data_IF_122101112633
#
_entry.id   IF_122101112633
#
_cell.length_a   1.000
_cell.length_b   1.000
_cell.length_c   1.000
_cell.angle_alpha   90.00
_cell.angle_beta   90.00
_cell.angle_gamma   90.00
#
_symmetry.space_group_name_H-M   'P 1'
#
loop_
_entity.id
_entity.type
_entity.pdbx_description
1 polymer ?
#
# COMPACT_ATOMS: atom_id res chain seq x y z
N UNK A 1 -1.96 5.37 18.52
CA UNK A 1 -2.13 4.35 18.22
C UNK A 1 -2.00 3.46 16.87
N UNK A 2 -2.05 5.05 15.52
CA UNK A 2 -1.35 4.84 14.29
C UNK A 2 0.33 4.30 14.15
N UNK A 3 0.64 4.90 15.01
CA UNK A 3 2.55 4.68 15.51
C UNK A 3 2.83 3.16 16.01
N UNK A 4 1.83 2.66 16.51
CA UNK A 4 1.71 1.16 16.93
C UNK A 4 1.30 0.34 15.64
N UNK A 5 0.65 0.54 14.70
CA UNK A 5 0.42 -0.49 13.74
C UNK A 5 1.72 -0.27 12.89
N UNK A 6 2.35 1.11 12.36
CA UNK A 6 3.10 0.77 11.76
C UNK A 6 4.34 0.19 12.31
N UNK A 7 4.66 0.56 13.67
CA UNK A 7 5.58 -0.49 14.31
C UNK A 7 5.42 -2.00 13.93
N UNK A 8 4.31 -2.74 14.20
CA UNK A 8 3.51 -3.73 14.25
C UNK A 8 4.07 -4.42 13.14
N UNK A 9 3.24 -3.49 11.78
CA UNK A 9 3.37 -4.02 10.46
C UNK A 9 4.95 -4.24 9.77
N UNK A 10 6.03 -3.25 10.30
CA UNK A 10 7.15 -3.42 10.07
C UNK A 10 7.96 -4.84 10.82
N UNK A 11 7.77 -4.95 11.62
CA UNK A 11 7.82 -5.66 12.62
C UNK A 11 7.44 -7.28 11.91
N UNK A 12 6.35 -7.17 11.11
CA UNK A 12 5.40 -8.69 11.09
C UNK A 12 6.13 -8.68 9.20
N UNK A 13 6.93 -7.72 8.81
CA UNK A 13 7.44 -7.70 7.31
C UNK A 13 8.78 -8.23 7.59
N UNK A 14 9.92 -7.60 8.69
CA UNK A 14 11.05 -8.11 9.00
C UNK A 14 10.81 -9.59 9.34
N UNK A 15 9.65 -9.99 10.48
CA UNK A 15 9.58 -11.44 10.33
C UNK A 15 9.48 -12.34 9.29
N UNK A 16 8.31 -11.80 8.58
CA UNK A 16 7.87 -12.35 7.18
C UNK A 16 9.06 -12.42 6.33
N UNK A 17 10.05 -11.93 6.08
CA UNK A 17 11.34 -11.92 5.50
C UNK A 17 12.25 -12.72 6.01
N UNK A 18 12.47 -12.73 7.68
CA UNK A 18 13.48 -13.79 8.34
C UNK A 18 12.88 -15.46 8.05
N UNK A 19 11.51 -15.48 8.22
CA UNK A 19 10.67 -16.66 7.65
C UNK A 19 11.14 -17.00 6.58
N UNK A 20 11.11 -16.32 5.63
CA UNK A 20 11.59 -16.96 3.96
C UNK A 20 12.45 -17.22 4.39
N UNK A 21 13.84 -16.76 4.47
CA UNK A 21 15.19 -16.64 4.51
C UNK A 21 15.32 -17.95 5.49
N UNK A 22 14.72 -18.14 6.44
CA UNK A 22 14.77 -19.59 7.73
C UNK A 22 14.70 -20.83 6.37
N UNK A 23 13.31 -20.70 5.99
CA UNK A 23 13.13 -22.01 4.73
C UNK A 23 13.62 -22.40 3.38
N UNK A 24 14.44 -20.88 3.52
CA UNK A 24 15.28 -21.23 2.47
C UNK A 24 16.84 -21.66 2.82
N UNK A 25 16.81 -21.23 3.99
CA UNK A 25 18.36 -21.86 4.79
C UNK A 25 17.93 -23.37 5.43
N UNK A 26 16.77 -23.71 5.78
CA UNK A 26 16.56 -24.69 6.77
C UNK A 26 15.97 -26.05 6.05
N UNK A 27 16.63 -26.87 5.34
CA UNK A 27 15.45 -27.82 5.09
C UNK A 27 14.35 -28.54 6.15
N UNK A 28 14.66 -28.81 7.56
CA UNK A 28 13.35 -28.41 8.16
C UNK A 28 12.28 -27.74 8.17
N UNK A 29 12.26 -26.26 7.86
CA UNK A 29 11.71 -25.55 8.11
C UNK A 29 9.91 -25.40 6.42
N UNK A 30 11.20 -26.08 5.27
CA UNK A 30 10.75 -26.15 3.90
C UNK A 30 9.56 -27.44 4.35
N UNK A 31 10.60 -28.31 5.11
CA UNK A 31 9.59 -29.92 5.29
C UNK A 31 8.27 -29.24 5.77
N UNK A 32 8.10 -28.35 6.68
CA UNK A 32 6.58 -28.08 7.52
C UNK A 32 5.91 -27.81 6.14
N UNK A 33 6.10 -26.79 4.80
CA UNK A 33 6.05 -25.98 4.35
C UNK A 33 5.64 -27.30 2.90
N UNK A 34 5.92 -28.62 3.12
CA UNK A 34 5.81 -30.06 2.29
C UNK A 34 4.05 -30.00 2.21
N UNK A 35 3.61 -30.53 3.12
CA UNK A 35 2.18 -30.62 3.11
C UNK A 35 1.28 -29.79 2.16
N UNK A 36 1.59 -28.63 2.12
CA UNK A 36 0.88 -27.37 1.48
C UNK A 36 1.42 -27.59 -0.16
N UNK A 37 2.65 -27.64 0.01
CA UNK A 37 3.12 -27.34 -1.58
C UNK A 37 3.66 -28.78 -2.31
N UNK A 38 3.78 -29.89 -1.55
CA UNK A 38 4.10 -30.90 -2.11
C UNK A 38 3.03 -32.18 -2.17
N UNK A 39 1.15 -31.84 -1.12
CA UNK A 39 0.81 -32.66 -0.62
C UNK A 39 1.27 -33.71 0.36
N UNK A 40 0.03 -34.43 0.65
CA UNK A 40 0.22 -35.41 1.21
C UNK A 40 1.69 -36.55 1.19
N UNK A 41 2.70 -36.95 1.98
CA UNK A 41 3.59 -37.84 1.94
C UNK A 41 4.91 -37.13 1.68
N UNK A 42 4.87 -35.87 0.42
CA UNK A 42 6.08 -35.49 -0.17
C UNK A 42 6.73 -34.83 0.77
N UNK A 43 8.58 -34.55 0.09
CA UNK A 43 9.39 -34.04 1.28
C UNK A 43 9.85 -33.20 0.21
N UNK A 44 10.57 -32.12 0.24
CA UNK A 44 11.18 -31.09 0.00
C UNK A 44 12.76 -31.69 -0.38
N UNK A 45 13.14 -31.39 -1.35
CA UNK A 45 14.59 -31.81 -1.51
C UNK A 45 14.83 -30.65 -2.65
N UNK A 46 16.49 -29.97 -2.28
CA UNK A 46 16.97 -29.01 -3.33
C UNK A 46 17.87 -29.25 -3.68
N UNK A 47 17.81 -29.21 -4.97
CA UNK A 47 18.54 -29.96 -6.17
C UNK A 47 19.35 -28.51 -6.96
N UNK A 48 20.93 -28.23 -6.32
CA UNK A 48 21.66 -27.79 -6.91
C UNK A 48 21.70 -27.97 -8.48
N UNK A 49 21.37 -27.66 -9.84
CA UNK A 49 21.46 -28.15 -11.05
C UNK A 49 22.70 -26.99 -11.45
N UNK A 50 23.73 -27.05 -11.94
CA UNK A 50 24.64 -25.95 -12.68
C UNK A 50 24.67 -26.62 -13.91
N UNK A 51 23.57 -26.41 -14.86
CA UNK A 51 23.53 -25.95 -16.18
C UNK A 51 24.56 -25.64 -16.71
N UNK A 52 25.54 -24.67 -16.49
CA UNK A 52 26.62 -23.81 -17.13
C UNK A 52 27.79 -23.51 -15.84
N UNK A 53 29.04 -23.15 -16.35
CA UNK A 53 30.02 -23.19 -14.91
C UNK A 53 29.68 -21.89 -15.27
N UNK A 54 29.93 -21.14 -13.43
CA UNK A 54 29.03 -19.69 -13.13
C UNK A 54 27.95 -19.79 -12.56
N UNK A 55 26.81 -20.59 -13.22
CA UNK A 55 25.13 -20.56 -12.77
C UNK A 55 25.04 -21.76 -11.61
N UNK A 56 24.83 -21.02 -10.99
CA UNK A 56 24.08 -21.51 -9.38
C UNK A 56 22.47 -22.05 -9.28
N UNK A 57 21.61 -22.02 -10.12
CA UNK A 57 20.10 -22.25 -10.27
C UNK A 57 19.87 -23.14 -9.13
N UNK A 58 19.61 -22.79 -8.18
CA UNK A 58 19.02 -23.64 -6.81
C UNK A 58 17.61 -24.28 -7.48
N UNK A 59 17.23 -25.03 -7.24
CA UNK A 59 15.57 -25.70 -7.77
C UNK A 59 15.11 -26.17 -6.37
N UNK A 60 13.78 -25.95 -6.33
CA UNK A 60 13.34 -27.03 -4.96
C UNK A 60 12.44 -28.07 -5.61
N UNK A 61 12.48 -28.94 -5.44
CA UNK A 61 11.89 -30.00 -6.09
C UNK A 61 11.03 -30.85 -5.07
N UNK A 62 9.28 -31.21 -5.47
CA UNK A 62 9.11 -32.55 -4.38
C UNK A 62 9.37 -33.73 -4.94
N UNK A 63 10.07 -34.75 -4.04
CA UNK A 63 9.74 -36.08 -3.97
C UNK A 63 8.69 -36.40 -3.81
N UNK A 64 8.31 -37.26 -3.89
CA UNK A 64 6.87 -38.19 -3.44
C UNK A 64 6.72 -39.25 -4.48
N UNK A 65 7.28 -40.46 -3.73
CA UNK A 65 6.90 -41.90 -4.13
C UNK A 65 7.73 -42.02 -5.57
N UNK A 66 8.84 -41.67 -5.65
CA UNK A 66 9.96 -41.55 -6.44
C UNK A 66 10.01 -41.17 -7.71
N UNK A 67 8.70 -40.15 -7.77
CA UNK A 67 8.37 -39.06 -8.46
C UNK A 67 8.95 -38.00 -8.20
N UNK A 68 9.54 -36.72 -9.17
CA UNK A 68 10.21 -35.56 -8.70
C UNK A 68 9.07 -34.41 -9.15
N UNK A 69 8.88 -33.40 -8.73
CA UNK A 69 7.65 -32.05 -9.37
C UNK A 69 8.28 -30.83 -8.88
N UNK A 70 8.93 -30.22 -9.77
CA UNK A 70 9.69 -29.24 -9.42
C UNK A 70 8.64 -28.09 -8.97
N UNK A 71 8.20 -27.48 -7.49
CA UNK A 71 7.24 -26.80 -6.75
C UNK A 71 7.87 -25.28 -6.55
N UNK A 72 9.19 -24.85 -7.31
CA UNK A 72 9.92 -23.94 -7.05
C UNK A 72 8.75 -22.47 -7.07
N UNK A 73 8.32 -22.81 -8.25
CA UNK A 73 7.05 -21.94 -8.41
C UNK A 73 6.06 -21.61 -7.49
N UNK A 74 5.41 -22.64 -6.91
CA UNK A 74 4.48 -22.62 -5.91
C UNK A 74 5.23 -22.11 -4.36
N UNK A 75 6.44 -22.24 -4.19
CA UNK A 75 7.22 -21.42 -2.86
C UNK A 75 7.18 -20.18 -2.97
N UNK A 76 7.71 -19.75 -4.40
CA UNK A 76 7.72 -18.69 -4.99
C UNK A 76 6.48 -17.75 -4.36
N UNK A 77 5.23 -18.22 -4.53
CA UNK A 77 4.24 -17.25 -4.34
C UNK A 77 4.04 -17.50 -2.88
N UNK A 78 3.97 -18.66 -2.31
CA UNK A 78 4.18 -18.41 -0.65
C UNK A 78 5.01 -17.43 -0.01
N UNK A 79 6.24 -17.56 -0.58
CA UNK A 79 7.01 -16.35 0.07
C UNK A 79 6.66 -15.15 -0.67
N UNK A 80 5.77 -14.74 -1.64
CA UNK A 80 5.25 -13.82 -1.82
C UNK A 80 4.24 -13.26 -1.47
N UNK A 81 3.40 -14.15 -0.91
CA UNK A 81 2.22 -13.56 -0.24
C UNK A 81 2.90 -13.55 1.30
N UNK A 82 3.57 -13.92 1.54
CA UNK A 82 3.92 -13.77 3.20
C UNK A 82 4.76 -12.01 3.28
N UNK A 83 5.11 -11.31 2.18
CA UNK A 83 5.55 -10.81 1.92
C UNK A 83 4.83 -9.31 1.37
N UNK A 84 3.54 -9.37 0.78
CA UNK A 84 2.92 -8.38 0.47
C UNK A 84 1.69 -8.14 1.03
N UNK A 85 1.40 -9.14 1.75
CA UNK A 85 0.40 -8.52 2.72
C UNK A 85 0.66 -7.76 3.76
N UNK A 86 2.02 -8.28 4.50
CA UNK A 86 2.68 -6.96 5.52
C UNK A 86 2.75 -5.75 4.82
N UNK A 87 3.46 -5.68 3.14
CA UNK A 87 3.88 -4.39 2.56
C UNK A 87 2.79 -3.97 2.11
N UNK A 88 1.84 -4.43 1.87
CA UNK A 88 0.49 -3.50 1.56
C UNK A 88 -0.61 -3.02 2.47
N UNK A 89 -0.09 -3.13 3.65
CA UNK A 89 -0.84 -2.64 5.55
C UNK A 89 0.42 -1.56 4.82
N UNK A 90 1.85 -1.77 5.18
CA UNK A 90 2.64 -0.78 5.27
C UNK A 90 2.12 0.26 4.62
N UNK A 91 1.95 0.02 3.43
CA UNK A 91 1.83 1.30 2.08
C UNK A 91 0.00 1.83 2.74
N UNK A 92 -0.23 1.14 2.83
CA UNK A 92 -1.67 2.19 3.16
C UNK A 92 -2.07 2.38 4.65
N UNK A 93 -0.79 2.19 5.80
CA UNK A 93 -0.14 3.13 7.03
C UNK A 93 0.05 4.30 6.63
N UNK A 94 0.86 4.46 5.45
CA UNK A 94 1.91 5.30 4.60
C UNK A 94 0.94 6.43 4.21
N UNK A 95 -0.02 6.18 3.49
CA UNK A 95 -1.11 6.85 2.84
C UNK A 95 -1.89 7.44 3.63
N UNK A 96 -2.52 6.76 4.51
CA UNK A 96 -2.92 7.64 5.24
C UNK A 96 -2.69 8.36 6.36
N UNK A 97 -1.02 8.61 6.57
CA UNK A 97 -0.56 9.24 7.29
C UNK A 97 0.08 10.27 6.46
N UNK A 98 0.23 10.50 5.34
CA UNK A 98 0.46 11.85 4.65
C UNK A 98 -0.69 12.98 3.95
N UNK A 99 -2.07 12.24 3.84
CA UNK A 99 -3.06 13.13 3.31
C UNK A 99 -4.22 12.21 3.57
N UNK A 100 -5.26 13.15 3.93
CA UNK A 100 -6.34 13.83 3.19
C UNK A 100 -6.45 13.35 1.74
N UNK A 101 -7.32 12.07 1.89
CA UNK A 101 -8.52 11.86 0.93
C UNK A 101 -8.95 13.29 0.40
N UNK A 102 -8.39 14.10 -0.25
CA UNK A 102 -9.60 15.12 -0.93
C UNK A 102 -10.90 13.99 -1.53
N UNK A 103 -11.87 14.12 -0.88
CA UNK A 103 -12.96 13.73 -1.08
C UNK A 103 -13.39 14.58 -2.17
N UNK A 104 -13.75 13.77 -3.29
CA UNK A 104 -14.32 14.76 -4.43
C UNK A 104 -15.82 15.49 -3.53
N UNK A 105 -16.02 16.75 -4.25
CA UNK A 105 -16.80 17.31 -3.37
C UNK A 105 -18.83 16.06 -3.28
N UNK A 106 -18.91 15.78 -2.13
CA UNK A 106 -20.32 14.78 -1.93
C UNK A 106 -21.38 15.81 -3.11
N UNK A 107 -21.74 15.19 -4.40
CA UNK A 107 -22.89 15.47 -5.08
C UNK A 107 -23.38 14.35 -4.91
N UNK A 108 -24.17 14.51 -3.75
CA UNK A 108 -25.05 13.75 -3.18
C UNK A 108 -26.78 14.05 -3.75
N UNK A 109 -26.61 13.92 -4.92
CA UNK A 109 -28.29 13.82 -5.67
C UNK A 109 -28.87 13.16 -4.98
N UNK A 110 -29.42 13.88 -3.60
CA UNK A 110 -30.44 13.67 -3.18
C UNK A 110 -31.76 13.77 -3.24
N UNK A 111 -32.47 12.84 -3.98
CA UNK A 111 -33.92 13.61 -4.39
C UNK A 111 -34.43 14.14 -2.66
N UNK A 112 -35.10 15.11 -3.72
CA UNK A 112 -36.38 15.50 -2.53
C UNK A 112 -37.05 14.72 -1.95
N UNK A 113 -36.24 14.56 -0.68
CA UNK A 113 -37.63 14.08 0.80
C UNK A 113 -37.07 15.45 1.74
N UNK A 114 -38.38 15.78 1.31
CA UNK A 114 -38.55 17.37 1.98
C UNK A 114 -38.50 17.01 3.68
N UNK A 115 -37.55 17.44 4.01
CA UNK A 115 -37.67 18.01 5.81
C UNK A 115 -36.57 18.86 6.07
N UNK A 116 -37.42 20.38 6.48
CA UNK A 116 -36.99 21.49 7.63
C UNK A 116 -36.02 20.89 7.68
N UNK A 117 -34.97 22.44 8.05
CA UNK A 117 -33.89 22.20 9.68
C UNK A 117 -32.56 23.00 8.81
N UNK A 118 -32.64 24.68 9.11
CA UNK A 118 -32.12 25.48 8.54
C UNK A 118 -30.31 25.26 8.79
N UNK A 119 -29.57 25.86 7.84
CA UNK A 119 -28.22 26.22 7.76
C UNK A 119 -27.58 26.88 6.60
N UNK A 120 -27.66 28.47 6.39
CA UNK A 120 -27.37 28.69 5.00
C UNK A 120 -25.47 29.14 5.69
N UNK A 121 -25.16 28.86 4.83
CA UNK A 121 -23.75 29.05 4.83
C UNK A 121 -23.14 31.12 4.45
N UNK A 122 -22.92 31.76 5.10
CA UNK A 122 -22.54 32.78 4.88
C UNK A 122 -21.50 33.25 3.76
N UNK A 123 -21.92 33.55 2.19
CA UNK A 123 -20.92 33.65 1.86
C UNK A 123 -19.11 34.29 2.12
N UNK A 124 -19.17 34.96 3.15
CA UNK A 124 -18.53 35.88 3.82
C UNK A 124 -17.34 34.74 4.58
N UNK A 125 -17.78 33.71 5.12
CA UNK A 125 -17.18 32.43 5.24
C UNK A 125 -16.33 31.16 4.46
N UNK A 126 -16.72 31.59 3.23
CA UNK A 126 -15.66 30.44 2.13
C UNK A 126 -15.07 31.38 1.33
N UNK A 127 -15.13 32.61 1.48
CA UNK A 127 -14.61 33.68 0.66
C UNK A 127 -12.90 34.20 1.59
N UNK A 128 -13.15 33.94 3.12
CA UNK A 128 -11.93 34.11 3.97
C UNK A 128 -11.58 33.16 3.60
N UNK A 129 -11.89 32.02 3.50
CA UNK A 129 -11.19 30.34 3.41
C UNK A 129 -10.44 29.98 2.58
N UNK A 130 -11.16 30.94 1.11
CA UNK A 130 -10.53 31.16 -0.26
C UNK A 130 -9.46 32.13 -0.53
N UNK A 131 -9.78 32.96 0.37
CA UNK A 131 -8.33 33.62 0.11
C UNK A 131 -7.23 33.18 0.83
N UNK A 132 -7.22 32.51 2.50
CA UNK A 132 -6.34 31.68 3.34
C UNK A 132 -5.98 30.86 2.00
N UNK A 133 -6.10 29.76 1.47
CA UNK A 133 -5.89 28.71 0.70
C UNK A 133 -5.04 28.70 -0.20
N UNK A 134 -5.37 30.16 -0.56
CA UNK A 134 -4.40 31.12 -1.95
C UNK A 134 -3.37 31.61 -1.68
N UNK A 135 -3.30 32.32 -0.48
CA UNK A 135 -2.14 32.73 0.38
C UNK A 135 -1.09 31.68 1.14
N UNK A 136 -1.84 30.35 1.24
CA UNK A 136 -0.86 28.91 1.75
C UNK A 136 -0.23 28.61 0.41
N UNK A 137 -0.17 28.31 -0.73
CA UNK A 137 -0.22 27.80 -2.16
C UNK A 137 1.29 28.74 -2.60
N UNK A 138 0.58 30.01 -2.18
CA UNK A 138 2.06 31.28 -2.56
C UNK A 138 3.59 30.88 -1.66
N UNK A 139 3.03 30.54 -0.15
CA UNK A 139 3.99 30.51 0.89
C UNK A 139 4.39 29.15 0.57
N UNK A 140 3.85 27.74 -0.14
CA UNK A 140 4.42 26.68 0.12
C UNK A 140 5.18 27.35 -1.32
N UNK A 141 5.29 27.68 -2.31
CA UNK A 141 6.24 27.74 -3.73
C UNK A 141 5.01 27.16 -4.60
N UNK A 142 3.84 26.67 -4.75
CA UNK A 142 3.25 25.87 -5.71
C UNK A 142 2.65 26.92 -6.82
N UNK A 143 2.49 28.55 -6.34
CA UNK A 143 1.98 29.38 -7.12
C UNK A 143 3.00 30.79 -7.72
N UNK A 144 2.96 30.79 -8.78
CA UNK A 144 4.46 32.16 -8.80
C UNK A 144 3.15 33.58 -8.39
N UNK A 145 3.93 34.28 -8.23
CA UNK A 145 3.50 35.93 -7.76
C UNK A 145 2.68 36.34 -8.17
N UNK A 146 3.27 36.13 -9.26
CA UNK A 146 1.50 36.92 -11.20
C UNK A 146 0.41 36.34 -11.21
N UNK A 147 0.46 35.03 -10.54
CA UNK A 147 -0.52 33.73 -10.45
C UNK A 147 -1.70 34.04 -9.32
N UNK A 148 -0.98 34.08 -7.97
CA UNK A 148 -1.58 34.46 -6.76
C UNK A 148 -2.16 36.26 -6.79
N UNK A 149 -1.32 36.89 -7.49
CA UNK A 149 -2.29 38.10 -7.77
C UNK A 149 -3.04 38.55 -8.62
N UNK A 150 -3.40 37.95 -9.89
CA UNK A 150 -4.68 37.29 -10.55
C UNK A 150 -5.50 36.79 -9.94
N UNK A 151 -5.36 35.54 -9.05
CA UNK A 151 -6.41 34.60 -8.56
C UNK A 151 -6.94 35.94 -7.18
N UNK A 152 -6.37 36.55 -6.47
CA UNK A 152 -6.78 37.44 -5.64
C UNK A 152 -7.32 38.77 -6.17
N UNK A 153 -7.31 38.68 -7.44
CA UNK A 153 -8.16 40.26 -7.67
C UNK A 153 -9.60 39.64 -8.30
N UNK A 154 -9.34 38.30 -8.95
CA UNK A 154 -10.35 37.57 -8.73
C UNK A 154 -11.55 37.17 -8.26
N UNK A 155 -10.99 36.99 -6.85
CA UNK A 155 -12.37 36.67 -5.53
C UNK A 155 -12.48 38.77 -5.29
N UNK A 156 -11.60 39.01 -5.27
CA UNK A 156 -12.30 40.68 -5.01
C UNK A 156 -13.11 40.99 -5.83
N UNK A 157 -13.22 40.70 -6.91
CA UNK A 157 -13.46 41.35 -7.76
C UNK A 157 -15.26 40.68 -7.75
N UNK A 158 -15.14 40.08 -7.42
CA UNK A 158 -16.98 39.25 -7.32
C UNK A 158 -17.38 39.79 -6.16
N UNK A 159 -17.17 40.45 -4.83
CA UNK A 159 -17.09 41.23 -3.79
C UNK A 159 -17.80 42.56 -4.76
N UNK A 160 -17.36 43.38 -5.30
CA UNK A 160 -17.82 44.57 -5.92
C UNK A 160 -19.23 44.50 -6.78
N UNK A 161 -19.54 42.99 -7.70
CA UNK A 161 -20.54 43.08 -8.10
C UNK A 161 -21.62 42.54 -7.11
#
# INVERSE_FOLDING_TARGET
MRKFLLLLSLVLLVAGIAFTLIIVLSEDAANMLAPLVCGEGGRIERSAFSRRAGEVNVTFDCVNDGQRSDVSGALAVVAAAAIMLPLLVFIGTLFTARGVVPTPPDNDITLPVITTGGAQPSAAGTLKEKLQQLEEAYRSGLINQGEYEARRQQLLDRLSE
#
